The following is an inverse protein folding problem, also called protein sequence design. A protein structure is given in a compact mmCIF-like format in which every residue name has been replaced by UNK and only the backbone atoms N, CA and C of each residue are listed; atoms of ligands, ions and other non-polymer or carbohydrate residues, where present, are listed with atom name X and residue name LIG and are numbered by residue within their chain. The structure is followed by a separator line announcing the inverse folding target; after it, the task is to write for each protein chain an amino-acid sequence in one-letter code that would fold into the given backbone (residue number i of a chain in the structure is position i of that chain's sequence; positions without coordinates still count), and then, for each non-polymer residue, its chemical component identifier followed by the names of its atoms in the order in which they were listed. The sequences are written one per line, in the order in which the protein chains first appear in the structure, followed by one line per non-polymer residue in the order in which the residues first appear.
data_IF_844323415176
#
_entry.id   IF_844323415176
#
_cell.length_a   1.000
_cell.length_b   1.000
_cell.length_c   1.000
_cell.angle_alpha   90.00
_cell.angle_beta   90.00
_cell.angle_gamma   90.00
#
_symmetry.space_group_name_H-M   'P 1'
#
loop_
_entity.id
_entity.type
_entity.pdbx_description
1 polymer ?
#
# COMPACT_ATOMS: atom_id res chain seq x y z
N UNK A 1 24.42 11.39 -22.72
CA UNK A 1 23.14 11.46 -22.36
C UNK A 1 22.88 10.98 -21.52
N UNK A 2 22.52 11.67 -20.38
CA UNK A 2 22.39 10.61 -19.22
C UNK A 2 21.23 9.83 -19.36
N UNK A 3 21.53 8.48 -18.73
CA UNK A 3 20.67 7.41 -18.93
C UNK A 3 18.81 8.36 -17.70
N UNK A 4 17.52 7.51 -18.60
CA UNK A 4 16.88 7.99 -18.01
C UNK A 4 16.85 7.05 -16.82
N UNK A 5 16.17 8.07 -16.00
CA UNK A 5 16.09 6.98 -14.56
C UNK A 5 14.39 7.12 -14.53
N UNK A 6 13.74 5.72 -14.00
CA UNK A 6 12.57 4.99 -13.91
C UNK A 6 12.11 4.88 -12.73
N UNK A 7 10.92 5.26 -11.73
CA UNK A 7 10.61 5.43 -10.73
C UNK A 7 9.75 4.42 -10.37
N UNK A 8 9.94 2.92 -10.07
CA UNK A 8 8.72 1.96 -9.48
C UNK A 8 8.15 2.16 -8.09
N UNK A 9 6.89 2.30 -7.89
CA UNK A 9 6.41 2.30 -7.09
C UNK A 9 5.46 1.17 -6.99
N UNK A 10 6.01 0.10 -5.76
CA UNK A 10 5.45 -1.17 -5.80
C UNK A 10 4.77 -1.33 -4.38
N UNK A 11 3.58 -2.14 -4.28
CA UNK A 11 2.78 -2.78 -3.03
C UNK A 11 3.30 -3.89 -2.53
N UNK A 12 3.23 -4.28 -1.27
CA UNK A 12 3.45 -5.16 -0.84
C UNK A 12 2.68 -6.45 -1.34
N UNK A 13 1.42 -6.14 0.07
CA UNK A 13 0.65 -7.31 0.01
C UNK A 13 -0.01 -7.66 -1.08
N UNK A 14 -0.02 -9.23 -1.97
CA UNK A 14 -0.84 -9.56 -3.05
C UNK A 14 -0.05 -8.81 -4.04
N UNK A 15 0.80 -8.42 -3.85
CA UNK A 15 1.60 -7.24 -4.86
C UNK A 15 3.24 -8.17 -4.90
N UNK A 16 4.32 -8.16 -3.83
CA UNK A 16 5.69 -8.27 -4.11
C UNK A 16 6.03 -9.60 -3.42
N UNK A 17 5.22 -9.63 -2.11
CA UNK A 17 4.86 -10.79 -1.37
C UNK A 17 4.41 -11.92 -1.61
N UNK A 18 5.08 -12.78 -2.01
CA UNK A 18 4.37 -14.82 -2.13
C UNK A 18 2.98 -14.70 -1.04
N UNK A 19 3.89 -14.35 -0.09
CA UNK A 19 3.06 -14.71 1.48
C UNK A 19 3.02 -13.64 2.31
N UNK A 20 1.62 -12.87 2.60
CA UNK A 20 1.52 -11.36 3.64
C UNK A 20 2.21 -12.27 5.33
N UNK A 21 1.74 -13.21 5.38
CA UNK A 21 1.99 -13.65 6.70
C UNK A 21 3.94 -14.63 7.06
N UNK A 22 4.26 -14.61 6.21
CA UNK A 22 5.64 -14.85 6.15
C UNK A 22 6.83 -14.04 5.96
N UNK A 23 6.16 -13.15 4.94
CA UNK A 23 7.40 -11.85 4.29
C UNK A 23 8.17 -12.41 2.94
N UNK A 24 7.99 -13.47 2.48
CA UNK A 24 8.65 -14.29 1.53
C UNK A 24 8.48 -13.50 0.18
N UNK A 25 9.42 -13.29 -0.91
CA UNK A 25 9.45 -13.13 -1.97
C UNK A 25 10.05 -13.72 -2.94
N UNK A 26 9.64 -13.93 -4.54
CA UNK A 26 9.76 -14.43 -5.31
C UNK A 26 11.51 -14.32 -5.60
N UNK A 27 12.23 -14.98 -5.60
CA UNK A 27 13.15 -14.71 -6.36
C UNK A 27 13.54 -14.12 -7.28
N UNK A 28 12.77 -14.18 -8.59
CA UNK A 28 12.99 -13.23 -9.49
C UNK A 28 12.39 -12.00 -9.15
N UNK A 29 11.31 -11.66 -8.39
CA UNK A 29 11.18 -10.26 -7.82
C UNK A 29 12.17 -9.54 -7.23
N UNK A 30 12.86 -10.20 -6.20
CA UNK A 30 14.12 -9.94 -5.70
C UNK A 30 15.57 -9.58 -6.77
N UNK A 31 15.62 -10.61 -7.72
CA UNK A 31 17.08 -10.50 -8.85
C UNK A 31 16.69 -9.09 -9.83
N UNK A 32 14.76 -8.99 -10.00
CA UNK A 32 14.45 -7.92 -11.17
C UNK A 32 15.07 -6.61 -10.22
N UNK A 33 14.51 -6.26 -9.30
CA UNK A 33 15.05 -5.14 -7.69
C UNK A 33 16.48 -5.03 -8.14
N UNK A 34 17.09 -5.67 -7.75
CA UNK A 34 18.38 -5.53 -7.69
C UNK A 34 18.88 -5.22 -9.21
N UNK A 35 18.45 -5.79 -10.42
CA UNK A 35 18.79 -4.93 -11.57
C UNK A 35 18.21 -3.65 -11.85
N UNK A 36 17.29 -3.10 -11.53
CA UNK A 36 16.43 -1.82 -11.44
C UNK A 36 17.84 -1.03 -10.85
N UNK A 37 18.28 -1.24 -9.75
CA UNK A 37 18.85 -0.18 -9.19
C UNK A 37 20.19 -0.47 -9.86
N UNK A 38 20.56 -1.57 -10.20
CA UNK A 38 22.15 -1.10 -10.31
C UNK A 38 22.15 -0.35 -12.04
N UNK A 39 20.94 -0.64 -12.11
CA UNK A 39 20.84 0.15 -13.63
C UNK A 39 20.61 1.60 -13.35
N UNK A 40 20.43 1.68 -12.30
CA UNK A 40 20.18 3.06 -11.47
C UNK A 40 18.85 3.63 -11.41
N UNK A 41 17.70 3.05 -11.92
CA UNK A 41 16.62 3.14 -11.22
C UNK A 41 16.05 3.23 -9.77
N UNK A 42 14.91 3.80 -9.52
CA UNK A 42 14.62 4.47 -8.72
C UNK A 42 13.24 2.78 -7.87
N UNK A 43 13.21 2.60 -7.04
CA UNK A 43 12.36 1.14 -6.80
C UNK A 43 11.64 1.46 -5.18
N UNK A 44 10.63 2.15 -5.00
CA UNK A 44 10.30 2.43 -3.57
C UNK A 44 9.00 1.57 -3.21
N UNK A 45 8.61 1.25 -2.06
CA UNK A 45 7.57 0.59 -1.41
C UNK A 45 6.42 1.50 -0.78
N UNK A 46 5.19 1.62 -1.31
CA UNK A 46 4.19 1.84 -1.07
C UNK A 46 3.33 1.30 -0.31
N UNK A 47 2.82 0.96 0.80
CA UNK A 47 2.38 -0.26 1.17
C UNK A 47 0.84 0.21 2.78
N UNK A 48 0.01 -0.22 2.48
CA UNK A 48 -0.67 -0.65 3.84
C UNK A 48 0.04 -0.74 5.01
N UNK A 49 1.05 -1.31 5.47
CA UNK A 49 2.03 -2.06 6.44
C UNK A 49 2.68 -0.51 7.66
N UNK A 50 2.70 -0.89 8.49
CA UNK A 50 3.99 0.16 9.15
C UNK A 50 5.10 -0.43 9.09
N UNK A 51 6.06 0.68 9.76
CA UNK A 51 7.55 0.27 8.96
C UNK A 51 7.97 -0.94 9.61
N UNK A 52 8.06 -0.99 10.88
CA UNK A 52 8.03 -2.79 12.08
C UNK A 52 7.94 -3.73 11.32
N UNK A 53 6.64 -3.68 10.49
CA UNK A 53 6.75 -5.51 9.99
C UNK A 53 7.36 -5.21 8.02
N UNK A 54 7.83 -4.01 7.63
CA UNK A 54 8.17 -3.29 6.44
C UNK A 54 9.52 -3.31 6.28
N UNK A 55 10.41 -3.27 7.42
CA UNK A 55 11.86 -3.39 7.39
C UNK A 55 12.50 -4.27 6.97
N UNK A 56 12.17 -5.35 7.52
CA UNK A 56 12.68 -6.78 7.39
C UNK A 56 12.64 -7.18 5.85
N UNK A 57 11.57 -6.61 4.82
CA UNK A 57 11.33 -7.04 3.40
C UNK A 57 12.43 -5.52 2.48
N UNK A 58 11.74 -4.51 3.50
CA UNK A 58 13.02 -3.50 2.78
C UNK A 58 14.56 -3.59 2.66
N UNK A 59 15.05 -4.76 3.68
CA UNK A 59 16.18 -5.21 3.83
C UNK A 59 16.71 -6.30 2.99
N UNK A 60 15.71 -6.77 2.75
CA UNK A 60 15.43 -8.08 1.92
C UNK A 60 15.52 -7.91 0.63
N UNK A 61 15.35 -6.91 -0.14
CA UNK A 61 15.24 -6.27 -1.16
C UNK A 61 16.86 -5.34 -1.23
N UNK A 62 17.11 -4.86 -0.42
CA UNK A 62 18.13 -4.56 -0.36
C UNK A 62 17.87 -2.54 -0.74
N UNK A 63 17.27 -2.24 -0.31
CA UNK A 63 16.71 -0.97 -1.24
C UNK A 63 17.20 0.23 -0.19
N UNK A 64 17.64 0.85 -0.74
CA UNK A 64 18.20 2.70 -0.18
C UNK A 64 17.29 3.86 -0.52
N UNK A 65 15.72 3.78 -0.54
CA UNK A 65 15.10 4.91 -1.05
C UNK A 65 13.75 5.16 -0.28
N UNK A 66 13.11 5.95 -0.44
CA UNK A 66 12.11 6.47 0.83
C UNK A 66 11.00 5.13 0.71
N UNK A 67 10.60 5.17 1.60
CA UNK A 67 9.12 4.41 1.91
C UNK A 67 8.57 5.01 2.18
N UNK A 68 6.88 4.41 1.36
CA UNK A 68 5.91 4.73 2.18
C UNK A 68 4.89 3.73 2.86
N UNK A 69 4.40 4.38 4.53
CA UNK A 69 3.63 3.40 4.93
C UNK A 69 2.48 4.01 5.20
N UNK A 70 1.45 3.03 5.95
CA UNK A 70 0.08 2.92 6.66
C UNK A 70 -0.65 4.01 5.00
N UNK A 71 -0.63 3.40 3.79
CA UNK A 71 -1.43 4.22 2.54
C UNK A 71 -0.76 5.13 2.11
N UNK A 72 0.57 5.85 2.80
CA UNK A 72 0.72 7.43 2.47
C UNK A 72 0.87 8.34 4.09
N UNK A 73 0.18 7.71 4.48
CA UNK A 73 0.53 8.65 5.96
C UNK A 73 1.43 8.85 6.96
N UNK A 74 2.82 7.46 6.69
CA UNK A 74 3.86 7.82 7.24
C UNK A 74 5.31 7.77 5.91
N UNK A 75 5.62 8.45 5.55
CA UNK A 75 6.54 8.78 4.47
C UNK A 75 7.87 9.21 5.01
N UNK A 76 9.35 8.05 5.19
CA UNK A 76 10.49 8.41 5.68
C UNK A 76 11.45 7.75 4.74
N UNK A 77 12.60 7.88 4.95
CA UNK A 77 13.68 7.39 4.45
C UNK A 77 14.98 6.61 5.25
N UNK A 78 14.53 5.21 5.42
CA UNK A 78 15.27 4.24 6.53
C UNK A 78 16.70 4.73 6.60
N UNK A 79 17.48 4.94 5.08
CA UNK A 79 18.70 5.31 5.39
C UNK A 79 19.09 6.42 5.62
N UNK A 80 18.79 7.57 5.67
CA UNK A 80 19.21 9.29 5.50
C UNK A 80 18.48 9.83 6.83
N UNK A 81 19.24 10.16 8.19
CA UNK A 81 18.67 11.14 8.99
C UNK A 81 18.38 12.40 8.81
N UNK A 82 18.80 12.74 7.63
CA UNK A 82 18.76 14.17 7.34
C UNK A 82 17.04 14.14 6.39
N UNK A 83 16.70 13.23 6.10
CA UNK A 83 14.80 13.13 5.68
C UNK A 83 13.93 13.08 6.59
N UNK A 84 13.56 14.84 6.79
CA UNK A 84 12.36 14.70 7.52
C UNK A 84 11.04 13.81 7.29
N UNK A 85 11.15 13.18 8.12
CA UNK A 85 9.17 11.99 8.03
C UNK A 85 8.14 13.16 7.58
N UNK A 86 7.46 12.55 7.04
CA UNK A 86 5.88 13.12 6.36
C UNK A 86 5.46 12.37 6.91
N UNK A 87 4.09 13.06 7.95
CA UNK A 87 3.56 12.19 8.94
C UNK A 87 1.93 12.53 9.04
N UNK A 88 1.21 12.11 8.44
CA UNK A 88 -0.58 12.23 8.63
C UNK A 88 -1.28 11.71 9.77
N UNK A 89 -1.70 12.13 10.96
CA UNK A 89 -2.14 11.82 12.00
C UNK A 89 -3.71 11.86 11.52
N UNK A 90 -4.24 10.90 11.99
CA UNK A 90 -6.33 10.68 12.41
C UNK A 90 -6.11 12.12 13.19
N UNK A 91 -7.73 12.15 13.11
CA UNK A 91 -8.75 12.88 14.33
C UNK A 91 -9.04 11.65 15.28
N UNK A 92 -8.47 11.68 16.15
CA UNK A 92 -8.93 10.76 16.65
C UNK A 92 -10.65 10.38 17.53
N UNK A 93 -10.68 11.85 17.48
CA UNK A 93 -12.45 11.92 17.99
C UNK A 93 -13.33 11.20 16.88
N UNK A 94 -12.75 12.03 15.66
CA UNK A 94 -13.48 11.14 14.39
C UNK A 94 -13.34 9.69 13.99
N UNK A 95 -12.31 9.16 14.55
CA UNK A 95 -12.34 7.73 14.60
C UNK A 95 -12.73 7.00 15.44
N UNK A 96 -13.10 7.53 16.45
CA UNK A 96 -13.96 6.59 17.93
C UNK A 96 -14.72 7.06 17.14
N UNK A 97 -15.28 8.00 16.60
CA UNK A 97 -16.81 8.24 16.13
C UNK A 97 -17.43 7.37 14.75
N UNK A 98 -16.22 6.99 13.96
CA UNK A 98 -16.53 5.97 12.93
C UNK A 98 -16.67 4.56 13.56
N UNK A 99 -15.98 4.16 14.65
CA UNK A 99 -15.63 3.38 15.40
C UNK A 99 -16.79 2.77 16.43
N UNK A 100 -17.43 4.05 16.69
CA UNK A 100 -18.21 3.91 17.48
C UNK A 100 -20.22 3.98 16.85
N UNK A 101 -19.97 3.75 15.44
CA UNK A 101 -21.53 3.42 14.77
C UNK A 101 -21.45 1.93 14.98
N UNK A 102 -22.81 1.84 15.00
CA UNK A 102 -23.84 0.45 15.00
C UNK A 102 -23.43 -0.65 14.21
N UNK A 103 -23.39 -0.01 13.24
CA UNK A 103 -23.53 -0.85 11.72
C UNK A 103 -21.72 -1.02 11.57
N UNK A 104 -20.79 -0.46 12.19
CA UNK A 104 -19.64 -0.23 12.13
C UNK A 104 -18.79 -1.58 12.99
N UNK A 105 -19.42 -1.08 13.75
CA UNK A 105 -18.86 -1.91 15.53
C UNK A 105 -19.45 -3.36 15.48
N UNK A 106 -20.22 -3.65 14.73
CA UNK A 106 -21.30 -4.73 14.48
C UNK A 106 -20.17 -6.05 13.85
N UNK A 107 -19.85 -5.53 12.83
CA UNK A 107 -18.84 -6.23 11.80
C UNK A 107 -17.53 -6.55 12.34
N UNK A 108 -16.65 -5.97 13.04
CA UNK A 108 -15.35 -5.54 14.12
C UNK A 108 -15.11 -7.21 15.02
N UNK A 109 -13.92 -7.23 14.54
CA UNK A 109 -13.13 -8.41 15.53
C UNK A 109 -12.44 -8.45 16.56
N UNK A 110 -11.60 -7.27 15.87
CA UNK A 110 -10.46 -7.12 16.27
C UNK A 110 -9.64 -5.28 15.80
N UNK A 111 -9.26 -4.46 16.84
CA UNK A 111 -8.71 -3.47 16.62
C UNK A 111 -7.44 -3.06 17.15
N UNK A 112 -6.58 -2.14 16.53
CA UNK A 112 -5.61 -2.07 16.27
C UNK A 112 -5.26 0.04 16.23
N UNK A 113 -5.23 0.57 17.10
CA UNK A 113 -4.73 1.96 17.16
C UNK A 113 -3.27 2.08 17.46
N UNK A 114 -2.59 2.93 16.30
CA UNK A 114 -1.37 2.81 16.24
C UNK A 114 -0.86 4.23 15.53
N UNK A 115 0.33 4.46 16.12
CA UNK A 115 1.40 5.69 15.45
C UNK A 115 2.45 4.92 15.26
N UNK A 116 3.65 5.95 14.59
CA UNK A 116 5.28 5.11 14.18
C UNK A 116 5.71 4.01 15.54
N UNK A 117 5.68 4.44 16.19
CA UNK A 117 6.03 3.60 17.32
C UNK A 117 5.16 2.72 18.62
N UNK A 118 4.24 3.20 18.44
CA UNK A 118 3.12 2.54 19.35
C UNK A 118 2.00 2.38 19.17
N UNK A 119 1.53 1.03 19.29
CA UNK A 119 0.11 0.49 19.43
C UNK A 119 -0.36 -0.12 20.73
N UNK A 120 -1.96 0.19 20.17
CA UNK A 120 -2.76 -0.13 21.59
C UNK A 120 -3.61 -1.20 20.84
N UNK A 121 -3.45 -2.80 20.90
CA UNK A 121 -4.33 -3.70 20.33
C UNK A 121 -5.73 -3.67 21.55
N UNK A 122 -6.73 -4.66 20.92
CA UNK A 122 -7.96 -4.43 21.28
C UNK A 122 -7.39 -6.14 21.97
N UNK A 123 -7.38 -6.62 21.59
CA UNK A 123 -6.69 -8.42 22.24
C UNK A 123 -5.77 -9.03 21.15
N UNK A 124 -4.73 -10.05 21.69
CA UNK A 124 -3.90 -10.56 20.83
C UNK A 124 -4.73 -11.70 19.82
N UNK A 125 -3.79 -11.29 18.38
CA UNK A 125 -4.14 -12.24 17.16
C UNK A 125 -3.23 -12.52 16.90
N UNK A 126 -3.18 -13.81 16.31
CA UNK A 126 -1.85 -14.16 15.65
C UNK A 126 -1.38 -14.01 14.29
N UNK A 127 -2.56 -13.99 13.59
CA UNK A 127 -2.83 -13.85 12.15
C UNK A 127 -2.60 -12.16 11.52
N UNK A 128 -3.34 -11.12 12.90
CA UNK A 128 -2.48 -9.90 12.89
C UNK A 128 -0.94 -10.00 13.14
N UNK A 129 -0.69 -10.60 14.32
CA UNK A 129 0.30 -10.62 14.55
C UNK A 129 1.90 -11.06 13.38
N UNK A 130 1.59 -11.69 12.99
CA UNK A 130 2.15 -12.04 11.77
C UNK A 130 2.50 -10.88 10.55
N UNK A 131 1.29 -10.40 10.40
CA UNK A 131 1.73 -9.35 9.47
C UNK A 131 1.74 -7.77 9.62
N UNK A 132 1.26 -7.65 11.18
CA UNK A 132 1.77 -6.28 11.51
C UNK A 132 2.82 -6.10 12.34
N UNK A 133 3.32 -7.59 12.82
CA UNK A 133 4.96 -7.51 14.07
C UNK A 133 4.48 -6.61 15.09
N UNK A 134 3.07 -6.59 15.70
CA UNK A 134 3.13 -5.54 17.22
C UNK A 134 3.90 -6.16 17.88
N UNK A 135 4.30 -6.91 18.40
CA UNK A 135 5.27 -7.32 19.28
C UNK A 135 6.49 -6.61 19.40
N UNK A 136 7.26 -6.14 18.05
CA UNK A 136 8.65 -5.67 17.67
C UNK A 136 8.64 -4.25 18.16
N UNK A 137 7.29 -3.47 18.79
CA UNK A 137 7.22 -2.61 19.39
C UNK A 137 7.11 -2.47 20.75
N UNK A 138 8.39 -1.92 21.81
CA UNK A 138 8.65 -1.49 22.51
C UNK A 138 7.07 -1.14 23.48
N UNK A 139 5.80 -0.23 22.59
CA UNK A 139 5.38 0.47 22.88
C UNK A 139 3.73 -0.14 22.93
N UNK A 140 3.69 -1.78 22.94
CA UNK A 140 2.68 -2.56 22.98
C UNK A 140 1.72 -2.55 24.25
N UNK A 141 0.60 -2.17 23.79
CA UNK A 141 -0.40 -2.01 24.88
C UNK A 141 -1.27 -3.24 24.60
N UNK A 142 -2.04 -3.87 25.33
CA UNK A 142 -3.09 -4.98 25.16
C UNK A 142 -4.27 -4.46 25.96
N UNK A 143 -5.18 -4.38 25.32
CA UNK A 143 -6.69 -3.95 25.93
C UNK A 143 -6.66 -2.33 25.46
N UNK A 144 -7.76 -1.99 24.80
CA UNK A 144 -8.50 -0.49 24.80
C UNK A 144 -8.77 0.63 25.90
N UNK A 145 -7.76 1.64 25.94
CA UNK A 145 -8.57 2.37 27.18
C UNK A 145 -8.48 3.69 26.08
N UNK A 146 -9.86 4.11 25.80
CA UNK A 146 -10.00 5.24 24.99
C UNK A 146 -9.80 6.47 25.90
N UNK A 147 -9.72 6.58 26.89
CA UNK A 147 -8.70 7.65 27.69
C UNK A 147 -7.50 7.98 28.05
N UNK A 148 -6.85 6.79 27.60
CA UNK A 148 -5.01 6.69 27.00
C UNK A 148 -4.84 6.08 25.89
N UNK A 149 -5.51 6.87 24.79
CA UNK A 149 -5.10 6.51 23.21
C UNK A 149 -4.32 8.12 22.89
N UNK A 150 -3.14 8.15 22.60
CA UNK A 150 -2.14 9.15 22.36
C UNK A 150 -3.26 9.95 21.22
N UNK A 151 -3.41 11.08 21.32
CA UNK A 151 -4.44 11.91 20.40
C UNK A 151 -3.82 11.95 18.62
N UNK A 152 -2.56 11.62 18.70
CA UNK A 152 -2.26 11.52 17.29
C UNK A 152 -1.92 10.14 16.68
N UNK A 153 -2.94 9.12 16.17
CA UNK A 153 -2.46 8.44 15.74
C UNK A 153 -2.50 7.90 14.50
N UNK A 154 -1.43 7.27 13.55
CA UNK A 154 -1.30 7.52 12.76
C UNK A 154 -2.04 6.62 11.74
N UNK A 155 -2.52 5.37 11.93
CA UNK A 155 -3.50 4.59 11.43
C UNK A 155 -4.78 3.98 12.26
N UNK A 156 -5.55 3.13 12.15
CA UNK A 156 -6.56 2.76 12.76
C UNK A 156 -6.42 1.15 11.74
N UNK A 157 -6.27 0.20 12.22
CA UNK A 157 -6.30 -0.85 11.93
C UNK A 157 -7.96 -1.70 12.53
N UNK A 158 -8.56 -2.41 11.65
CA UNK A 158 -9.68 -3.32 12.34
C UNK A 158 -9.96 -4.52 11.29
N UNK A 159 -10.09 -5.84 12.12
CA UNK A 159 -10.45 -6.66 11.59
C UNK A 159 -11.50 -7.24 11.64
N UNK A 160 -12.58 -8.23 10.43
CA UNK A 160 -13.75 -7.98 10.31
C UNK A 160 -14.19 -9.82 11.05
N UNK A 161 -15.36 -9.72 11.05
CA UNK A 161 -16.29 -10.90 11.14
C UNK A 161 -15.70 -11.88 9.84
N UNK A 162 -15.75 -13.17 10.07
CA UNK A 162 -16.03 -13.88 9.02
C UNK A 162 -17.05 -13.75 7.95
N UNK A 163 -18.48 -13.16 8.46
CA UNK A 163 -19.56 -13.47 7.80
C UNK A 163 -19.90 -12.00 7.22
N UNK A 164 -19.06 -11.16 7.66
CA UNK A 164 -18.88 -9.74 7.35
C UNK A 164 -18.83 -9.49 5.42
N UNK A 165 -20.08 -8.94 4.93
CA UNK A 165 -20.25 -8.63 3.65
C UNK A 165 -19.30 -7.44 3.55
N UNK A 166 -18.12 -7.88 3.03
CA UNK A 166 -16.46 -6.71 2.96
C UNK A 166 -17.22 -5.29 2.01
N UNK A 167 -17.23 -5.47 1.05
CA UNK A 167 -18.08 -4.50 -0.19
C UNK A 167 -19.09 -3.92 0.32
N UNK A 168 -19.99 -4.38 1.51
CA UNK A 168 -21.22 -3.50 1.64
C UNK A 168 -20.56 -2.71 2.82
N UNK A 169 -19.60 -3.09 3.52
CA UNK A 169 -19.22 -2.61 4.63
C UNK A 169 -18.23 -1.26 4.20
N UNK A 170 -17.14 -1.64 3.29
CA UNK A 170 -16.58 -0.47 2.40
C UNK A 170 -17.47 0.90 1.66
N UNK A 171 -18.38 -0.15 1.00
CA UNK A 171 -19.08 0.98 0.72
C UNK A 171 -19.73 1.82 1.46
N UNK A 172 -20.25 1.65 2.39
CA UNK A 172 -21.19 2.32 4.04
C UNK A 172 -19.93 3.03 4.26
N UNK A 173 -18.67 2.95 5.01
CA UNK A 173 -17.97 3.47 5.64
C UNK A 173 -17.53 4.91 4.55
N UNK A 174 -17.27 4.74 3.31
CA UNK A 174 -16.96 5.34 2.42
C UNK A 174 -18.26 6.67 1.91
N UNK A 175 -19.18 5.97 1.61
CA UNK A 175 -20.49 6.88 1.43
C UNK A 175 -21.13 8.02 2.88
N UNK A 176 -20.05 7.10 4.23
CA UNK A 176 -20.90 8.13 5.42
C UNK A 176 -19.78 8.71 5.92
N UNK A 177 -18.77 8.59 5.68
CA UNK A 177 -17.66 8.78 6.79
C UNK A 177 -16.23 8.73 5.76
N UNK A 178 -16.16 9.30 4.36
CA UNK A 178 -15.49 9.44 3.53
C UNK A 178 -14.66 10.72 3.50
N UNK A 179 -15.48 11.29 4.23
CA UNK A 179 -15.16 12.97 4.55
C UNK A 179 -13.86 13.55 5.61
N UNK A 180 -14.32 12.61 6.72
CA UNK A 180 -13.53 12.60 7.68
C UNK A 180 -12.40 11.56 7.66
N UNK A 181 -11.98 10.16 6.79
CA UNK A 181 -10.90 9.18 6.76
C UNK A 181 -10.96 8.69 5.35
N UNK A 182 -9.47 8.13 5.19
CA UNK A 182 -9.76 7.39 3.73
C UNK A 182 -9.63 6.02 4.71
N UNK A 183 -10.29 4.87 3.72
CA UNK A 183 -10.75 3.47 3.89
C UNK A 183 -9.95 2.91 2.92
N UNK A 184 -9.48 1.94 3.36
CA UNK A 184 -9.24 0.79 2.33
C UNK A 184 -9.22 -1.11 3.16
N UNK A 185 -8.79 -1.50 2.41
CA UNK A 185 -8.57 -2.74 2.90
C UNK A 185 -8.14 -4.08 2.00
N UNK A 186 -7.61 -4.57 2.58
CA UNK A 186 -6.42 -6.15 1.58
C UNK A 186 -6.46 -7.05 2.78
N UNK A 187 -5.97 -8.38 1.77
CA UNK A 187 -5.93 -9.52 2.50
C UNK A 187 -4.80 -9.93 3.73
N UNK A 188 -5.02 -10.34 4.58
CA UNK A 188 -4.09 -11.11 5.16
C UNK A 188 -2.97 -12.53 4.86
N UNK A 189 -4.36 -12.70 3.88
CA UNK A 189 -3.83 -14.33 3.31
C UNK A 189 -4.89 -15.53 2.87
N UNK A 190 -4.43 -16.17 2.26
CA UNK A 190 -5.39 -16.86 2.10
C UNK A 190 -6.33 -17.33 3.36
N UNK A 191 -7.70 -17.67 3.37
CA UNK A 191 -8.94 -17.99 4.37
C UNK A 191 -8.45 -17.41 5.61
N UNK A 192 -8.75 -16.17 5.52
CA UNK A 192 -8.33 -14.90 6.48
C UNK A 192 -9.11 -13.90 6.23
N UNK A 193 -9.70 -13.70 6.99
CA UNK A 193 -10.80 -12.08 6.61
C UNK A 193 -9.84 -11.24 6.47
N UNK A 194 -10.18 -10.26 5.82
CA UNK A 194 -9.50 -8.84 5.11
C UNK A 194 -9.28 -8.08 6.54
N UNK A 195 -8.34 -7.12 6.45
CA UNK A 195 -8.06 -6.40 7.23
C UNK A 195 -8.54 -4.69 6.65
N UNK A 196 -9.14 -3.87 7.06
CA UNK A 196 -9.41 -2.67 7.16
C UNK A 196 -8.59 -1.97 7.61
N UNK A 197 -8.35 -0.65 7.02
CA UNK A 197 -7.24 0.33 7.51
C UNK A 197 -7.84 1.54 7.54
N UNK A 198 -8.01 2.65 8.56
CA UNK A 198 -8.33 3.78 8.52
C UNK A 198 -7.47 4.99 8.65
N UNK A 199 -7.27 5.72 7.69
CA UNK A 199 -6.00 6.63 7.75
C UNK A 199 -6.49 8.16 7.36
N UNK A 200 -6.09 9.41 7.39
CA UNK A 200 -5.91 10.22 7.38
C UNK A 200 -6.47 10.53 5.62
N UNK A 201 -7.63 11.69 5.76
CA UNK A 201 -8.65 11.42 4.41
C UNK A 201 -7.26 12.09 3.77
N UNK A 202 -6.43 12.94 3.88
CA UNK A 202 -5.53 13.19 2.93
C UNK A 202 -4.03 12.58 2.64
N UNK A 203 -4.00 10.79 2.82
CA UNK A 203 -3.07 10.34 3.47
C UNK A 203 -3.32 8.84 2.26
N UNK A 204 -3.41 9.00 1.09
CA UNK A 204 -3.18 7.84 -0.17
C UNK A 204 -2.31 7.29 -1.18
N UNK A 205 -1.75 6.21 -1.46
CA UNK A 205 -0.78 5.65 -2.15
C UNK A 205 -0.67 6.75 -3.50
N UNK A 206 -1.50 7.31 -4.28
CA UNK A 206 -1.07 8.37 -5.34
C UNK A 206 -0.39 9.57 -4.67
N UNK A 207 -0.98 10.18 -3.77
CA UNK A 207 -0.63 11.54 -3.01
C UNK A 207 1.26 10.59 -3.06
N UNK A 208 1.36 9.58 -1.78
CA UNK A 208 2.84 9.14 -1.44
C UNK A 208 3.59 9.06 -3.18
N UNK A 209 2.84 8.37 -3.66
CA UNK A 209 3.69 8.36 -5.66
C UNK A 209 4.07 10.29 -6.01
N UNK A 210 2.95 10.54 -5.89
CA UNK A 210 3.43 12.46 -6.63
C UNK A 210 4.34 12.68 -5.59
N UNK A 211 4.49 12.41 -4.17
CA UNK A 211 5.74 13.29 -3.36
C UNK A 211 7.10 12.46 -3.78
N UNK A 212 7.02 11.37 -3.92
CA UNK A 212 8.21 10.55 -4.25
C UNK A 212 8.64 10.75 -5.77
N UNK A 213 7.85 11.40 -6.75
CA UNK A 213 8.24 11.78 -8.38
C UNK A 213 8.71 12.94 -8.18
N UNK A 214 8.51 13.82 -6.83
CA UNK A 214 9.02 15.00 -6.52
C UNK A 214 10.48 15.47 -5.68
N UNK A 215 10.70 14.57 -5.23
CA UNK A 215 11.54 14.11 -4.35
C UNK A 215 13.04 14.10 -5.19
N UNK A 216 12.56 12.69 -6.05
CA UNK A 216 13.47 11.89 -6.63
C UNK A 216 14.00 13.06 -8.17
N UNK A 217 13.01 13.92 -8.46
CA UNK A 217 12.78 14.54 -9.30
C UNK A 217 13.07 13.58 -10.83
N UNK A 218 12.06 12.75 -10.82
CA UNK A 218 11.63 11.64 -12.07
C UNK A 218 10.34 12.28 -12.95
N UNK A 219 10.58 12.14 -13.90
CA UNK A 219 9.39 12.76 -14.98
C UNK A 219 8.28 11.64 -14.83
N UNK A 220 7.22 12.49 -14.97
CA UNK A 220 5.57 11.33 -14.90
C UNK A 220 5.90 10.27 -15.65
N UNK A 221 6.33 10.62 -16.79
CA UNK A 221 5.97 9.58 -17.56
C UNK A 221 7.61 8.22 -17.68
N UNK A 222 8.05 8.20 -16.63
CA UNK A 222 9.11 7.62 -16.16
C UNK A 222 8.64 7.01 -15.04
N UNK A 223 7.39 6.89 -14.82
CA UNK A 223 6.50 6.26 -13.20
C UNK A 223 5.96 5.01 -13.75
N UNK A 224 6.31 3.89 -13.19
CA UNK A 224 5.97 2.68 -12.92
C UNK A 224 5.16 2.52 -11.72
N UNK A 225 3.50 1.82 -11.59
CA UNK A 225 3.31 1.92 -10.11
C UNK A 225 2.61 0.47 -10.24
N UNK A 226 2.90 -0.51 -9.48
CA UNK A 226 2.65 -1.80 -9.45
C UNK A 226 1.85 -2.64 -8.16
N UNK A 227 0.55 -3.03 -8.71
CA UNK A 227 -0.45 -3.30 -7.40
C UNK A 227 -1.54 -4.12 -7.66
N UNK A 228 -2.22 -4.95 -6.65
CA UNK A 228 -3.41 -5.45 -7.01
C UNK A 228 -4.91 -5.24 -6.07
N UNK A 229 -4.55 -4.15 -4.94
CA UNK A 229 -5.95 -3.61 -4.40
C UNK A 229 -6.60 -2.55 -4.79
N UNK A 230 -7.14 -2.04 -4.26
CA UNK A 230 -8.05 -1.00 -4.09
C UNK A 230 -7.76 0.42 -3.99
N UNK A 231 -6.22 -0.12 -2.76
CA UNK A 231 -5.49 0.98 -1.77
C UNK A 231 -4.68 1.70 -3.13
N UNK A 232 -4.45 0.80 -4.09
CA UNK A 232 -3.10 0.84 -5.28
C UNK A 232 -3.99 2.09 -6.66
N UNK A 233 -5.25 1.64 -6.58
CA UNK A 233 -5.90 2.85 -7.41
C UNK A 233 -5.75 4.27 -7.45
N UNK A 234 -5.53 5.06 -6.22
CA UNK A 234 -4.71 5.97 -6.38
C UNK A 234 -3.51 6.10 -6.91
N UNK A 235 -2.64 5.23 -7.10
CA UNK A 235 -0.93 5.54 -7.09
C UNK A 235 -1.18 5.09 -8.88
N UNK A 236 -2.70 3.89 -9.44
CA UNK A 236 -2.03 4.01 -10.63
C UNK A 236 -2.68 5.32 -11.44
N UNK A 237 -3.19 6.22 -11.05
CA UNK A 237 -4.20 7.07 -11.66
C UNK A 237 -2.77 8.29 -11.87
N UNK A 238 -1.98 8.23 -10.99
CA UNK A 238 -0.69 9.58 -11.03
C UNK A 238 0.41 8.37 -11.64
N UNK A 239 0.82 7.41 -11.80
CA UNK A 239 1.60 6.62 -12.49
C UNK A 239 1.24 7.00 -14.04
N UNK A 240 2.73 6.77 -15.32
CA UNK A 240 2.65 6.78 -16.28
C UNK A 240 1.89 5.17 -16.74
N UNK A 241 2.90 4.73 -16.20
CA UNK A 241 2.55 2.80 -16.54
C UNK A 241 2.00 2.60 -15.26
N UNK A 242 0.80 1.96 -14.86
CA UNK A 242 0.00 1.54 -14.07
C UNK A 242 -0.06 -0.24 -14.57
N UNK A 243 0.22 -1.46 -13.34
CA UNK A 243 0.15 -2.82 -13.42
C UNK A 243 -0.70 -3.31 -13.03
N UNK A 244 -1.72 -3.43 -13.00
CA UNK A 244 -2.23 -4.71 -12.27
C UNK A 244 -1.85 -6.25 -12.25
N UNK A 245 -1.35 -6.96 -10.94
CA UNK A 245 -0.96 -8.25 -10.96
C UNK A 245 -2.11 -8.99 -11.40
N UNK A 246 -1.56 -10.15 -11.70
CA UNK A 246 -2.67 -11.44 -12.05
C UNK A 246 -3.54 -11.99 -11.24
N UNK A 247 -3.19 -11.72 -9.87
CA UNK A 247 -4.26 -12.05 -9.11
C UNK A 247 -5.36 -10.77 -8.90
N UNK A 248 -5.08 -9.79 -8.90
CA UNK A 248 -6.01 -8.59 -8.71
C UNK A 248 -7.18 -8.83 -9.30
N UNK A 249 -8.32 -8.35 -8.74
CA UNK A 249 -9.82 -8.67 -9.56
C UNK A 249 -10.02 -7.83 -10.80
N UNK A 250 -10.99 -8.44 -11.14
CA UNK A 250 -11.40 -7.50 -12.70
C UNK A 250 -12.14 -5.86 -12.26
N UNK A 251 -12.02 -5.48 -10.97
CA UNK A 251 -12.36 -4.11 -11.17
C UNK A 251 -11.23 -4.05 -11.19
N UNK A 252 -10.56 -4.20 -10.39
CA UNK A 252 -8.71 -3.15 -10.29
C UNK A 252 -8.65 -3.24 -11.38
N UNK A 253 -8.32 -3.93 -12.37
CA UNK A 253 -7.68 -4.27 -13.18
C UNK A 253 -8.15 -3.40 -14.72
N UNK A 254 -9.29 -3.04 -14.50
CA UNK A 254 -10.12 -1.90 -15.25
C UNK A 254 -9.15 -0.39 -14.75
N UNK A 255 -8.68 0.22 -13.89
CA UNK A 255 -8.10 1.55 -13.19
C UNK A 255 -6.58 0.95 -13.92
N UNK A 256 -5.91 -0.05 -14.01
CA UNK A 256 -4.63 -0.23 -14.61
C UNK A 256 -4.58 -0.40 -15.95
N UNK A 257 -3.20 0.36 -16.89
CA UNK A 257 -3.01 0.45 -17.72
C UNK A 257 -2.44 -0.90 -18.42
N UNK A 258 -1.55 -1.53 -17.83
CA UNK A 258 -1.48 -3.09 -17.79
C UNK A 258 -1.88 -3.84 -17.16
N UNK A 259 -1.96 -5.34 -17.74
CA UNK A 259 -2.52 -5.88 -16.95
C UNK A 259 -1.85 -7.37 -17.40
N UNK A 260 -1.16 -8.10 -15.85
CA UNK A 260 -0.36 -9.20 -16.58
C UNK A 260 -0.87 -10.51 -15.80
N UNK A 261 -0.58 -11.38 -16.66
CA UNK A 261 -1.15 -12.64 -16.12
C UNK A 261 -0.23 -13.44 -14.74
N UNK A 262 0.79 -13.01 -14.81
CA UNK A 262 1.18 -13.43 -13.57
C UNK A 262 0.55 -12.75 -12.02
N UNK A 263 0.80 -13.77 -11.42
CA UNK A 263 0.38 -13.12 -9.89
C UNK A 263 1.86 -13.20 -9.06
N UNK A 264 1.57 -12.53 -7.87
CA UNK A 264 2.43 -12.35 -6.79
C UNK A 264 3.30 -13.47 -6.51
N UNK A 265 2.38 -14.86 -6.37
CA UNK A 265 3.62 -15.97 -6.84
C UNK A 265 3.88 -16.48 -7.42
N UNK A 266 3.91 -15.81 -8.64
CA UNK A 266 4.93 -16.58 -10.16
C UNK A 266 5.86 -15.31 -9.88
N UNK A 267 6.05 -14.59 -8.97
CA UNK A 267 6.92 -13.53 -9.84
C UNK A 267 6.77 -12.42 -10.09
N UNK A 268 5.90 -12.07 -10.57
CA UNK A 268 4.67 -11.23 -11.51
C UNK A 268 5.35 -9.77 -11.43
N UNK A 269 5.80 -9.43 -10.33
CA UNK A 269 6.54 -7.59 -10.13
C UNK A 269 7.86 -8.36 -10.52
N UNK A 270 8.60 -9.21 -10.65
CA UNK A 270 10.47 -9.25 -11.17
C UNK A 270 10.02 -9.50 -12.80
N UNK A 271 9.44 -10.26 -13.02
CA UNK A 271 8.93 -10.61 -14.45
C UNK A 271 8.62 -9.17 -15.29
N UNK A 272 7.42 -8.57 -14.57
CA UNK A 272 7.09 -6.69 -15.44
C UNK A 272 8.54 -6.05 -15.26
N UNK A 273 9.44 -5.80 -14.17
CA UNK A 273 10.60 -4.72 -13.79
C UNK A 273 11.11 -5.17 -14.95
N UNK A 274 11.58 -6.73 -15.08
CA UNK A 274 12.54 -7.16 -16.38
C UNK A 274 11.98 -7.05 -17.89
N UNK A 275 10.71 -7.39 -18.26
CA UNK A 275 9.69 -6.61 -19.70
C UNK A 275 10.14 -5.21 -19.68
N UNK A 276 9.76 -4.47 -18.79
CA UNK A 276 10.06 -2.58 -18.66
C UNK A 276 11.30 -2.37 -18.72
N UNK A 277 12.06 -2.95 -18.41
CA UNK A 277 13.82 -2.63 -18.72
C UNK A 277 14.38 -3.14 -19.72
N UNK A 278 14.22 -4.42 -20.52
CA UNK A 278 14.09 -4.78 -21.96
C UNK A 278 13.90 -4.00 -22.65
N UNK A 279 12.66 -3.08 -22.87
CA UNK A 279 12.12 -2.17 -23.66
C UNK A 279 11.15 -1.11 -23.08
N UNK A 280 11.72 -0.32 -22.31
CA UNK A 280 10.69 0.93 -21.54
C UNK A 280 10.00 2.15 -23.05
N UNK A 281 10.28 1.89 -23.60
CA UNK A 281 9.90 3.02 -24.54
C UNK A 281 8.49 2.27 -25.23
N UNK A 282 8.78 0.49 -25.30
CA UNK A 282 7.48 0.27 -26.00
C UNK A 282 5.98 0.06 -24.93
N UNK A 283 6.63 -0.28 -23.45
CA UNK A 283 5.68 -0.70 -22.56
C UNK A 283 5.01 0.90 -22.70
N UNK A 284 5.81 1.82 -21.88
CA UNK A 284 5.20 3.65 -22.21
C UNK A 284 4.60 3.61 -23.13
N UNK A 285 4.89 3.44 -24.32
CA UNK A 285 4.22 3.30 -25.54
C UNK A 285 2.71 2.71 -25.90
N UNK A 286 2.50 1.37 -24.86
CA UNK A 286 1.65 0.72 -24.87
C UNK A 286 0.74 0.95 -24.03
N UNK A 287 0.56 1.92 -22.86
CA UNK A 287 0.11 2.61 -21.80
C UNK A 287 -0.77 3.76 -22.36
N UNK A 288 0.65 4.78 -22.80
CA UNK A 288 0.03 5.40 -23.87
C UNK A 288 -1.61 5.86 -24.57
N UNK A 289 -1.21 4.79 -25.08
CA UNK A 289 -2.62 4.21 -26.42
C UNK A 289 -3.49 3.85 -25.66
N UNK A 290 -3.36 2.74 -24.19
CA UNK A 290 -4.52 2.81 -23.44
C UNK A 290 -5.24 4.05 -22.83
N UNK A 291 -4.51 4.92 -22.31
CA UNK A 291 -5.22 5.72 -21.57
C UNK A 291 -6.03 6.84 -22.57
N UNK A 292 -5.59 6.81 -23.92
CA UNK A 292 -6.16 7.83 -24.85
C UNK A 292 -7.49 6.96 -25.69
N UNK A 293 -7.49 5.95 -25.23
CA UNK A 293 -8.59 5.33 -25.67
C UNK A 293 -10.18 4.80 -24.74
N UNK A 294 -9.52 4.89 -23.25
CA UNK A 294 -10.07 5.20 -22.09
C UNK A 294 -10.85 6.69 -22.22
N UNK A 295 -9.99 7.71 -22.59
CA UNK A 295 -10.33 9.23 -22.38
C UNK A 295 -11.13 8.94 -23.63
N UNK A 296 -11.55 8.54 -25.06
CA UNK A 296 -11.94 8.49 -26.09
C UNK A 296 -13.32 8.23 -25.27
N UNK A 297 -13.53 6.81 -24.73
CA UNK A 297 -14.95 6.16 -24.33
C UNK A 297 -15.12 7.00 -23.13
N UNK A 298 -14.83 8.23 -22.97
CA UNK A 298 -15.64 8.75 -21.55
C UNK A 298 -16.02 10.00 -21.95
N UNK A 299 -15.59 10.48 -23.17
CA UNK A 299 -16.03 11.70 -24.02
C UNK A 299 -17.52 11.42 -25.21
N UNK A 300 -17.53 10.56 -25.44
CA UNK A 300 -18.66 9.69 -26.00
C UNK A 300 -19.65 9.26 -25.09
#
# INVERSE_FOLDING_TARGET
MEKEKYLFAIDLDGTTLHSSSTGEIHDQTISAIKRAKEEGHIVCILTGRPWRSTKFIYETLGLDTVVSNYNGAHIHHPLDDGFIPYIKYLNLNEALYVLGDEKVSKEISNIAIEGPDWVQLQHRDEALEKVFGFSTTSKLKIGLDFHKIPLMPTGIIFDVKHDTNVEELRCYLKARYGDLAEFSYWSKGEGLTPVFDMTNITANKGKALSMLIRYYDVKIENTVAMGDGFNDVPMFRVANVSVAMGNASKEIKRYATVRISKSNKEGGVGWYINKFLDNPELEIAKSNEKKKKVKQAEEE
#
